data_IF_017387756162
#
_entry.id   IF_017387756162
#
_cell.length_a   1.000
_cell.length_b   1.000
_cell.length_c   1.000
_cell.angle_alpha   90.00
_cell.angle_beta   90.00
_cell.angle_gamma   90.00
#
_symmetry.space_group_name_H-M   'P 1'
#
loop_
_entity.id
_entity.type
_entity.pdbx_description
1 polymer ?
#
# COMPACT_ATOMS: atom_id res chain seq x y z
N UNK A 1 -35.47 -20.66 19.81
CA UNK A 1 -34.49 -20.19 18.55
C UNK A 1 -33.88 -18.78 18.80
N UNK A 2 -32.47 -18.77 18.77
CA UNK A 2 -31.95 -17.05 18.84
C UNK A 2 -31.99 -17.16 17.06
N UNK A 3 -32.27 -16.13 16.54
CA UNK A 3 -32.02 -15.60 15.25
C UNK A 3 -30.86 -14.78 15.36
N UNK A 4 -29.82 -15.08 15.15
CA UNK A 4 -28.24 -14.03 14.98
C UNK A 4 -28.35 -13.53 13.65
N UNK A 5 -28.88 -12.22 13.54
CA UNK A 5 -28.44 -11.23 11.99
C UNK A 5 -26.64 -10.73 12.05
N UNK A 6 -26.47 -11.02 11.23
CA UNK A 6 -25.07 -10.97 10.41
C UNK A 6 -24.50 -10.13 9.51
N UNK A 7 -24.73 -8.88 9.83
CA UNK A 7 -24.66 -7.93 8.45
C UNK A 7 -23.62 -7.42 7.80
N UNK A 8 -23.82 -7.55 6.13
CA UNK A 8 -22.83 -7.66 5.32
C UNK A 8 -22.66 -5.95 5.79
N UNK A 9 -21.24 -5.53 5.24
CA UNK A 9 -20.55 -3.88 4.93
C UNK A 9 -21.55 -3.48 3.80
N UNK A 10 -22.08 -2.69 3.70
CA UNK A 10 -21.90 -1.71 2.57
C UNK A 10 -21.00 -1.37 1.33
N UNK A 11 -21.53 -1.85 0.32
CA UNK A 11 -20.79 -1.70 -0.92
C UNK A 11 -21.37 0.08 -1.73
N UNK A 12 -20.56 0.93 -1.63
CA UNK A 12 -21.06 2.08 -1.95
C UNK A 12 -20.75 2.48 -3.34
N UNK A 13 -19.52 1.99 -3.28
CA UNK A 13 -18.96 2.10 -4.44
C UNK A 13 -17.58 1.82 -5.07
N UNK A 14 -16.81 2.39 -5.79
CA UNK A 14 -15.35 2.23 -6.21
C UNK A 14 -14.87 3.48 -6.79
N UNK A 15 -13.49 4.32 -6.14
CA UNK A 15 -12.66 5.05 -6.44
C UNK A 15 -11.77 4.64 -7.32
N UNK A 16 -11.35 5.07 -8.70
CA UNK A 16 -10.61 4.38 -9.56
C UNK A 16 -9.73 6.06 -9.90
N UNK A 17 -8.32 5.76 -9.41
CA UNK A 17 -6.99 6.77 -9.91
C UNK A 17 -6.39 6.24 -10.21
N UNK A 18 -6.14 6.42 -11.84
CA UNK A 18 -5.09 6.16 -12.81
C UNK A 18 -4.16 7.60 -12.35
N UNK A 19 -3.20 7.38 -13.31
CA UNK A 19 -1.82 8.31 -13.51
C UNK A 19 -1.16 7.53 -14.37
N UNK A 20 0.34 8.84 -15.17
CA UNK A 20 1.59 8.30 -15.14
C UNK A 20 2.23 8.57 -14.36
N UNK A 21 3.23 7.02 -13.77
CA UNK A 21 4.44 7.10 -12.82
C UNK A 21 5.57 7.30 -13.75
N UNK A 22 6.06 8.41 -13.22
CA UNK A 22 7.57 8.36 -13.95
C UNK A 22 8.73 8.46 -13.19
N UNK A 23 9.51 7.51 -14.05
CA UNK A 23 11.21 7.18 -12.81
C UNK A 23 11.89 8.20 -12.98
N UNK A 24 12.20 9.08 -11.53
CA UNK A 24 13.38 10.48 -12.50
C UNK A 24 14.34 10.14 -12.37
N UNK A 25 15.25 9.15 -11.21
CA UNK A 25 16.21 8.69 -11.20
C UNK A 25 16.14 6.93 -11.12
N UNK A 26 16.94 6.54 -11.39
CA UNK A 26 17.00 4.93 -11.88
C UNK A 26 16.19 4.46 -10.54
N UNK A 27 15.58 2.85 -11.14
CA UNK A 27 14.62 2.26 -10.11
C UNK A 27 15.11 1.48 -10.08
N UNK A 28 15.23 0.64 -8.75
CA UNK A 28 15.74 -1.03 -8.85
C UNK A 28 14.55 -1.55 -7.99
N UNK A 29 13.55 -2.76 -8.21
CA UNK A 29 12.71 -3.59 -7.77
C UNK A 29 13.01 -4.76 -7.92
N UNK A 30 13.93 -5.53 -6.71
CA UNK A 30 14.68 -6.67 -6.78
C UNK A 30 12.99 -7.62 -6.86
N UNK A 31 13.17 -8.93 -7.38
CA UNK A 31 12.53 -10.11 -6.59
C UNK A 31 13.49 -10.91 -5.64
N UNK A 32 12.79 -11.43 -4.34
CA UNK A 32 13.53 -12.10 -3.75
C UNK A 32 14.32 -12.86 -4.31
N UNK A 33 15.48 -12.75 -3.94
CA UNK A 33 16.12 -13.79 -4.47
C UNK A 33 16.28 -15.19 -3.92
N UNK A 34 16.57 -16.22 -5.14
CA UNK A 34 17.63 -17.59 -5.27
C UNK A 34 17.50 -18.06 -6.42
N UNK A 35 17.86 -17.31 -7.76
CA UNK A 35 18.07 -17.37 -8.67
C UNK A 35 19.82 -17.22 -9.44
N UNK A 36 20.54 -17.71 -8.73
CA UNK A 36 22.17 -17.80 -8.64
C UNK A 36 22.08 -18.26 -10.18
N UNK A 37 21.93 -17.26 -11.06
CA UNK A 37 22.16 -18.12 -12.12
C UNK A 37 23.62 -17.74 -12.57
N UNK A 38 25.12 -18.74 -13.22
CA UNK A 38 26.22 -19.57 -13.13
C UNK A 38 26.46 -18.36 -14.11
N UNK A 39 26.90 -16.74 -13.26
CA UNK A 39 27.40 -16.11 -13.99
C UNK A 39 26.41 -14.34 -14.55
N UNK A 40 25.29 -14.76 -13.51
CA UNK A 40 24.58 -14.03 -13.80
C UNK A 40 24.27 -12.62 -12.83
N UNK A 41 23.39 -11.61 -12.93
CA UNK A 41 22.96 -10.49 -11.89
C UNK A 41 23.02 -10.92 -10.61
N UNK A 42 23.86 -10.06 -9.68
CA UNK A 42 23.30 -10.12 -8.35
C UNK A 42 22.28 -10.28 -7.61
N UNK A 43 21.24 -9.28 -8.45
CA UNK A 43 19.68 -8.19 -7.94
C UNK A 43 19.04 -7.94 -9.14
N UNK A 44 18.66 -9.43 -9.89
CA UNK A 44 18.26 -8.60 -11.26
C UNK A 44 16.84 -7.74 -10.80
N UNK A 45 15.62 -7.54 -12.21
CA UNK A 45 15.33 -6.62 -11.83
C UNK A 45 13.56 -6.96 -12.55
N UNK A 46 12.79 -7.64 -10.93
CA UNK A 46 11.36 -8.08 -11.48
C UNK A 46 10.73 -8.05 -13.08
N UNK A 47 10.78 -9.29 -13.93
CA UNK A 47 10.08 -8.64 -15.20
C UNK A 47 8.69 -9.65 -15.24
N UNK A 48 7.55 -9.02 -15.81
CA UNK A 48 6.72 -9.68 -16.60
C UNK A 48 7.20 -11.32 -17.18
N UNK A 49 6.76 -12.14 -16.82
CA UNK A 49 6.93 -13.31 -17.52
C UNK A 49 6.58 -13.42 -19.02
N UNK A 50 5.54 -13.06 -19.46
CA UNK A 50 4.88 -13.48 -20.64
C UNK A 50 5.65 -12.22 -21.79
N UNK A 51 5.92 -10.50 -21.20
CA UNK A 51 6.30 -9.65 -22.26
C UNK A 51 7.79 -9.76 -21.54
N UNK A 52 8.34 -10.11 -21.05
CA UNK A 52 9.98 -9.87 -20.27
C UNK A 52 10.19 -8.40 -20.24
N UNK A 53 9.16 -7.66 -20.26
CA UNK A 53 9.33 -6.10 -19.51
C UNK A 53 9.01 -5.73 -18.46
N UNK A 54 10.20 -4.76 -17.57
CA UNK A 54 10.15 -4.67 -16.18
C UNK A 54 9.16 -3.82 -16.03
N UNK A 55 8.54 -4.43 -14.60
CA UNK A 55 7.28 -3.68 -13.91
C UNK A 55 7.36 -3.54 -12.57
N UNK A 56 6.61 -2.92 -11.86
CA UNK A 56 6.38 -2.52 -11.03
C UNK A 56 5.38 -2.95 -9.95
N UNK A 57 5.63 -4.03 -9.30
CA UNK A 57 4.40 -5.16 -8.30
C UNK A 57 3.96 -3.88 -7.70
N UNK A 58 2.66 -3.72 -7.81
CA UNK A 58 1.25 -3.34 -6.61
C UNK A 58 1.66 -3.62 -5.47
N UNK A 59 2.02 -4.29 -4.76
CA UNK A 59 2.72 -5.02 -3.48
C UNK A 59 3.78 -4.37 -2.86
N UNK A 60 4.54 -4.14 -3.51
CA UNK A 60 5.86 -2.77 -3.72
C UNK A 60 5.60 -1.71 -3.02
N UNK A 61 4.25 -1.10 -4.07
CA UNK A 61 4.17 0.32 -4.32
C UNK A 61 3.11 0.31 -2.69
N UNK A 62 2.46 -0.69 -2.64
CA UNK A 62 1.59 -1.32 -1.24
C UNK A 62 1.74 -0.66 -0.28
N UNK A 63 3.18 -1.65 -0.19
CA UNK A 63 3.97 -1.94 0.92
C UNK A 63 4.51 -0.44 1.27
N UNK A 64 5.11 0.03 0.48
CA UNK A 64 5.71 1.50 0.78
C UNK A 64 4.70 2.64 1.01
N UNK A 65 3.41 2.86 0.56
CA UNK A 65 2.78 3.69 0.69
C UNK A 65 2.21 3.37 2.61
N UNK A 66 1.82 1.67 2.51
CA UNK A 66 1.67 1.39 4.07
C UNK A 66 2.71 1.97 5.49
N UNK A 67 3.74 1.42 4.67
CA UNK A 67 4.72 2.06 5.59
C UNK A 67 5.21 3.42 5.69
N UNK A 68 4.53 4.39 4.60
CA UNK A 68 4.51 6.00 4.61
C UNK A 68 3.71 6.04 6.68
N UNK A 69 2.46 5.90 5.95
CA UNK A 69 1.13 6.15 6.28
C UNK A 69 1.69 5.91 7.79
N UNK A 70 2.20 4.35 8.40
CA UNK A 70 2.15 3.84 9.24
C UNK A 70 3.29 4.76 10.23
N UNK A 71 4.01 5.22 10.02
CA UNK A 71 4.90 6.07 10.39
C UNK A 71 4.67 7.66 10.33
N UNK A 72 3.90 8.11 9.43
CA UNK A 72 3.21 9.59 9.62
C UNK A 72 1.90 9.60 10.62
N UNK A 73 1.05 8.52 11.02
CA UNK A 73 0.19 8.40 11.95
C UNK A 73 0.68 7.57 13.50
N UNK A 74 2.23 7.77 13.24
CA UNK A 74 2.63 7.06 14.30
C UNK A 74 2.27 5.88 15.23
N UNK A 75 2.17 5.00 15.09
CA UNK A 75 1.19 3.88 14.85
C UNK A 75 2.57 2.99 15.88
N UNK A 76 2.66 2.24 16.53
CA UNK A 76 2.71 1.56 17.54
C UNK A 76 3.16 0.02 17.19
N UNK A 77 4.46 0.00 16.84
CA UNK A 77 4.95 -1.48 16.78
C UNK A 77 4.75 -2.83 17.09
N UNK A 78 3.62 -3.37 16.69
CA UNK A 78 3.29 -4.93 17.66
C UNK A 78 3.26 -6.01 17.47
N UNK A 79 4.04 -5.93 15.60
CA UNK A 79 3.49 -7.59 15.28
C UNK A 79 5.42 -8.07 14.58
N UNK A 80 5.74 -8.77 14.46
CA UNK A 80 6.92 -9.45 13.61
C UNK A 80 6.73 -9.69 12.15
N UNK A 81 7.22 -9.52 11.00
CA UNK A 81 7.16 -9.47 9.90
C UNK A 81 8.16 -10.89 9.15
N UNK A 82 8.85 -11.17 10.17
CA UNK A 82 10.12 -11.79 10.17
C UNK A 82 10.79 -11.09 9.45
N UNK A 83 12.41 -12.02 9.90
CA UNK A 83 13.89 -11.22 9.76
C UNK A 83 14.25 -9.99 10.11
N UNK A 84 13.41 -9.75 11.70
CA UNK A 84 13.74 -8.65 12.35
C UNK A 84 13.23 -7.30 11.98
N UNK A 85 12.37 -7.46 10.98
CA UNK A 85 11.29 -6.41 11.23
C UNK A 85 10.06 -6.62 11.71
N UNK A 86 9.12 -5.28 11.99
CA UNK A 86 8.30 -5.00 12.68
C UNK A 86 6.98 -4.05 12.01
N UNK A 87 6.05 -4.36 12.22
CA UNK A 87 4.88 -3.71 11.52
C UNK A 87 3.41 -3.13 12.83
N UNK A 88 3.12 -2.06 12.64
CA UNK A 88 1.80 -2.27 13.53
C UNK A 88 0.63 -3.03 12.43
N UNK A 89 -0.08 -3.85 13.29
CA UNK A 89 -1.40 -4.42 12.80
C UNK A 89 -2.40 -4.16 14.33
N UNK A 90 -4.29 -3.76 13.27
CA UNK A 90 -5.27 -3.74 14.69
C UNK A 90 -5.21 -5.38 14.72
N UNK A 91 -4.91 -6.14 15.46
CA UNK A 91 -5.20 -7.65 15.46
C UNK A 91 -6.59 -7.57 16.29
N UNK A 92 -8.02 -6.77 16.23
CA UNK A 92 -9.42 -7.06 16.00
C UNK A 92 -9.85 -5.81 15.16
N UNK A 93 -10.92 -6.17 14.93
CA UNK A 93 -12.26 -4.79 14.52
C UNK A 93 -12.12 -3.63 15.69
N UNK A 94 -12.20 -4.00 16.71
CA UNK A 94 -11.95 -3.12 18.25
C UNK A 94 -10.87 -3.20 18.51
N UNK A 95 -10.80 -1.81 19.58
CA UNK A 95 -9.58 -1.09 20.19
C UNK A 95 -9.09 -2.28 21.07
N UNK A 96 -7.70 -2.71 21.12
CA UNK A 96 -7.52 -3.76 22.43
C UNK A 96 -5.94 -3.45 22.61
N UNK A 97 -5.27 -4.38 23.16
CA UNK A 97 -4.22 -4.60 22.78
C UNK A 97 -3.38 -5.90 22.70
N UNK A 98 -2.36 -5.67 21.98
CA UNK A 98 -1.36 -6.69 21.25
C UNK A 98 -0.18 -7.26 22.80
N UNK A 99 -0.22 -8.67 23.05
CA UNK A 99 0.52 -8.87 23.95
C UNK A 99 2.01 -9.27 23.30
N UNK A 100 3.55 -8.62 23.46
CA UNK A 100 4.46 -8.85 22.04
C UNK A 100 5.32 -9.83 23.22
N UNK A 101 5.21 -9.75 24.54
CA UNK A 101 6.31 -10.91 25.10
C UNK A 101 5.50 -10.67 26.21
N UNK A 102 5.72 -11.92 27.64
CA UNK A 102 4.80 -12.32 28.60
C UNK A 102 4.82 -11.00 29.43
N UNK A 103 3.45 -10.78 29.48
CA UNK A 103 2.97 -9.37 30.51
C UNK A 103 3.63 -8.02 29.98
N UNK A 104 4.08 -7.77 28.65
CA UNK A 104 4.28 -6.51 27.82
C UNK A 104 3.07 -6.33 26.86
N UNK A 105 2.62 -4.95 27.10
CA UNK A 105 1.16 -5.11 26.27
C UNK A 105 1.68 -3.89 25.62
N UNK A 106 1.36 -3.96 23.81
CA UNK A 106 1.01 -2.71 23.38
C UNK A 106 -0.36 -2.39 22.52
N UNK A 107 -0.59 -1.22 23.30
CA UNK A 107 -1.95 -0.64 22.55
C UNK A 107 -2.29 -0.72 20.78
N UNK A 108 -3.34 -1.22 20.93
CA UNK A 108 -3.71 -0.83 18.83
C UNK A 108 -5.08 -0.24 18.84
N UNK A 109 -5.18 0.52 17.67
CA UNK A 109 -6.41 1.00 17.60
C UNK A 109 -7.27 0.15 16.12
N UNK A 110 -8.63 -0.25 16.87
CA UNK A 110 -9.42 -1.04 15.90
C UNK A 110 -9.32 -1.36 14.53
N UNK A 111 -9.52 -2.21 13.80
CA UNK A 111 -9.47 -2.22 12.11
C UNK A 111 -10.67 -1.18 11.54
N UNK A 112 -11.53 -1.23 12.38
CA UNK A 112 -13.06 -0.37 11.87
C UNK A 112 -12.59 1.07 12.04
N UNK A 113 -12.25 1.50 12.55
CA UNK A 113 -11.81 2.74 13.09
C UNK A 113 -10.43 3.50 12.38
N UNK A 114 -9.34 2.61 12.52
CA UNK A 114 -7.85 2.84 12.36
C UNK A 114 -7.56 3.30 10.38
N UNK A 115 -6.81 4.47 10.38
CA UNK A 115 -7.30 4.44 9.18
C UNK A 115 -6.21 4.22 8.40
N UNK A 116 -5.01 3.52 9.02
CA UNK A 116 -4.34 2.36 8.75
C UNK A 116 -4.65 1.12 7.93
N UNK A 117 -5.31 0.33 9.05
CA UNK A 117 -6.13 -0.77 8.46
C UNK A 117 -7.27 -0.95 7.66
N UNK A 118 -7.92 0.07 7.79
CA UNK A 118 -9.14 -0.07 6.97
C UNK A 118 -8.59 0.31 5.65
N UNK A 119 -8.07 1.34 5.26
CA UNK A 119 -7.05 1.21 3.83
C UNK A 119 -6.35 0.06 3.44
N UNK A 120 -5.40 -0.17 4.31
CA UNK A 120 -4.66 -1.18 4.25
C UNK A 120 -4.88 -3.23 4.48
N UNK A 121 -5.60 -2.95 4.74
CA UNK A 121 -6.54 -4.39 5.48
C UNK A 121 -5.31 -4.85 7.11
N UNK A 122 -6.37 -5.67 7.92
CA UNK A 122 -5.37 -5.89 9.00
C UNK A 122 -6.33 -7.27 8.68
N UNK A 123 -5.13 -8.59 10.11
CA UNK A 123 -4.94 -9.59 10.07
C UNK A 123 -5.16 -9.66 11.51
N UNK A 124 -5.88 -10.75 12.00
CA UNK A 124 -6.55 -10.56 13.80
C UNK A 124 -5.09 -11.78 14.12
N UNK A 125 -4.91 -11.14 15.35
CA UNK A 125 -3.79 -11.63 16.56
C UNK A 125 -4.32 -12.74 17.20
N UNK A 126 -3.27 -13.69 17.26
CA UNK A 126 -3.88 -14.78 18.27
C UNK A 126 -3.28 -14.30 19.77
N UNK A 127 -2.16 -13.14 19.97
CA UNK A 127 -1.97 -12.69 20.86
C UNK A 127 -2.97 -11.15 21.54
N UNK A 128 -4.42 -11.27 20.75
CA UNK A 128 -4.88 -10.29 21.09
C UNK A 128 -5.80 -10.31 22.38
N UNK A 129 -5.83 -9.24 22.92
CA UNK A 129 -6.92 -8.69 24.40
C UNK A 129 -7.45 -7.86 24.29
N UNK A 130 -9.36 -7.60 24.50
CA UNK A 130 -10.18 -7.13 24.49
C UNK A 130 -10.88 -6.62 25.71
N UNK A 131 -11.98 -6.09 25.64
CA UNK A 131 -12.43 -5.23 26.63
C UNK A 131 -13.49 -6.58 27.03
N UNK A 132 -13.35 -7.22 28.52
CA UNK A 132 -14.60 -8.44 28.37
C UNK A 132 -15.79 -8.32 28.33
N UNK A 133 -16.67 -6.62 28.17
CA UNK A 133 -17.54 -6.42 27.68
C UNK A 133 -17.91 -6.45 25.81
N UNK A 134 -16.90 -6.68 25.47
CA UNK A 134 -16.83 -6.45 23.81
C UNK A 134 -16.75 -8.00 23.48
N UNK A 135 -15.82 -9.06 24.48
CA UNK A 135 -16.38 -10.39 24.05
C UNK A 135 -17.18 -11.05 24.44
N UNK A 136 -18.09 -10.52 25.43
CA UNK A 136 -19.41 -10.50 25.60
C UNK A 136 -20.51 -10.37 24.27
N UNK A 137 -20.65 -9.03 24.27
CA UNK A 137 -21.33 -8.58 23.00
C UNK A 137 -21.31 -9.34 21.69
N UNK A 138 -19.48 -9.10 21.51
CA UNK A 138 -19.74 -9.78 20.36
C UNK A 138 -19.33 -11.17 19.78
N UNK A 139 -19.61 -11.78 20.62
CA UNK A 139 -19.43 -13.48 21.03
C UNK A 139 -18.78 -14.11 20.54
N UNK A 140 -17.44 -13.12 21.11
CA UNK A 140 -16.03 -13.90 20.58
C UNK A 140 -15.79 -14.95 21.62
N UNK A 141 -14.81 -15.62 21.10
CA UNK A 141 -13.83 -16.53 21.88
C UNK A 141 -12.73 -16.35 23.09
N UNK A 142 -13.36 -17.25 24.23
CA UNK A 142 -12.13 -16.59 25.54
C UNK A 142 -11.18 -17.77 25.58
N UNK A 143 -10.04 -17.31 25.18
CA UNK A 143 -8.86 -18.27 25.22
C UNK A 143 -7.59 -18.02 26.11
N UNK A 144 -8.32 -17.48 27.63
CA UNK A 144 -7.85 -17.55 29.20
C UNK A 144 -8.40 -16.16 29.80
N UNK A 145 -7.35 -16.58 31.04
CA UNK A 145 -7.73 -15.91 32.11
C UNK A 145 -7.67 -14.18 32.24
N UNK A 146 -8.95 -13.57 32.57
CA UNK A 146 -8.95 -12.28 32.41
C UNK A 146 -7.71 -11.71 33.08
N UNK A 147 -7.50 -10.32 32.83
CA UNK A 147 -6.14 -9.56 32.61
C UNK A 147 -6.82 -7.99 32.98
N UNK A 148 -6.19 -7.46 34.31
CA UNK A 148 -5.86 -6.41 33.97
C UNK A 148 -5.21 -4.97 33.24
N UNK A 149 -5.82 -4.53 32.57
CA UNK A 149 -4.90 -3.81 31.56
C UNK A 149 -5.25 -2.37 31.56
N UNK A 150 -4.51 -1.48 32.04
CA UNK A 150 -4.44 -0.15 32.67
C UNK A 150 -5.42 -0.08 33.56
N UNK A 151 -6.21 -0.81 34.89
CA UNK A 151 -7.13 -0.62 35.27
C UNK A 151 -8.39 -1.56 34.64
N UNK A 152 -8.78 -1.96 33.72
CA UNK A 152 -9.63 -2.48 32.94
C UNK A 152 -9.76 -4.32 32.68
N UNK A 153 -10.69 -4.60 33.05
CA UNK A 153 -10.56 -6.63 32.58
C UNK A 153 -10.66 -6.42 31.14
N UNK A 154 -9.43 -7.27 30.65
CA UNK A 154 -9.62 -7.54 29.25
C UNK A 154 -8.77 -9.26 29.00
N UNK A 155 -9.36 -10.15 28.05
CA UNK A 155 -9.64 -11.33 28.11
C UNK A 155 -8.61 -11.75 26.56
N UNK A 156 -8.18 -12.95 26.46
CA UNK A 156 -7.46 -12.88 25.56
C UNK A 156 -8.19 -14.12 24.54
N UNK A 157 -8.29 -13.13 23.25
CA UNK A 157 -9.14 -13.79 22.56
C UNK A 157 -8.66 -14.23 20.76
N UNK A 158 -8.61 -14.37 19.45
CA UNK A 158 -8.42 -14.83 18.52
C UNK A 158 -9.48 -13.62 17.82
N UNK A 159 -8.34 -12.69 17.45
CA UNK A 159 -9.31 -11.46 16.63
C UNK A 159 -9.58 -11.81 15.01
N UNK A 160 -10.45 -10.62 14.68
CA UNK A 160 -10.86 -11.03 13.62
C UNK A 160 -10.07 -10.34 12.42
N UNK A 161 -10.41 -10.94 11.41
CA UNK A 161 -9.87 -9.93 9.93
C UNK A 161 -10.58 -9.10 9.17
N UNK A 162 -9.75 -7.89 9.07
CA UNK A 162 -10.50 -6.39 8.15
C UNK A 162 -9.76 -6.73 6.95
N UNK A 163 -10.39 -6.76 5.92
CA UNK A 163 -10.07 -7.09 4.64
C UNK A 163 -9.65 -5.52 3.88
N UNK A 164 -8.81 -5.11 2.86
CA UNK A 164 -8.36 -3.73 2.99
C UNK A 164 -9.09 -3.14 1.26
N UNK A 165 -9.43 -2.02 1.59
CA UNK A 165 -10.33 -1.02 1.11
C UNK A 165 -9.63 -1.11 -0.69
N UNK A 166 -8.08 -0.40 -0.20
CA UNK A 166 -7.40 -0.18 -1.41
C UNK A 166 -6.48 -1.73 -1.96
N UNK A 167 -7.18 -1.18 -3.23
CA UNK A 167 -5.97 -2.26 -4.43
C UNK A 167 -5.20 -1.39 -5.32
N UNK A 168 -4.18 -1.78 -5.31
CA UNK A 168 -3.02 -1.29 -6.10
C UNK A 168 -2.30 -2.21 -6.94
N UNK A 169 -2.67 -1.97 -7.89
CA UNK A 169 -2.11 -2.53 -9.92
C UNK A 169 -0.96 -2.94 -9.78
N UNK A 170 -0.47 -3.78 -10.53
CA UNK A 170 0.87 -3.56 -10.66
C UNK A 170 1.39 -3.01 -11.91
N UNK A 171 2.03 -2.00 -12.42
CA UNK A 171 2.49 -1.11 -13.24
C UNK A 171 3.27 -0.92 -14.43
N UNK A 172 2.76 -1.47 -15.41
CA UNK A 172 3.36 -2.24 -16.42
C UNK A 172 3.78 -0.85 -17.16
N UNK A 173 4.71 -1.09 -17.64
CA UNK A 173 4.91 -0.01 -18.93
C UNK A 173 4.60 0.89 -19.34
N UNK A 174 4.26 2.07 -20.02
CA UNK A 174 3.59 2.39 -21.12
C UNK A 174 3.97 2.18 -22.85
N UNK A 175 3.49 2.05 -23.70
CA UNK A 175 3.95 1.44 -24.90
C UNK A 175 5.26 2.26 -25.45
N UNK A 176 4.89 3.80 -24.94
CA UNK A 176 6.17 4.59 -25.71
C UNK A 176 7.02 4.83 -25.37
N UNK A 177 7.14 4.15 -23.46
CA UNK A 177 8.25 3.90 -23.11
C UNK A 177 8.86 2.51 -22.83
N UNK A 178 8.26 1.97 -23.35
CA UNK A 178 8.73 0.57 -23.73
C UNK A 178 9.89 0.56 -25.08
N UNK A 179 8.96 0.90 -26.58
CA UNK A 179 9.61 1.28 -27.40
C UNK A 179 10.89 2.46 -27.24
N UNK A 180 10.85 3.32 -26.36
CA UNK A 180 11.94 3.83 -26.11
C UNK A 180 12.95 3.47 -25.34
N UNK A 181 12.90 2.43 -24.71
CA UNK A 181 13.87 1.44 -23.59
C UNK A 181 14.13 0.23 -24.87
N UNK A 182 13.47 -0.13 -25.57
CA UNK A 182 14.20 -1.08 -26.70
C UNK A 182 15.24 -0.73 -27.52
N UNK A 183 15.23 0.25 -27.73
CA UNK A 183 16.35 1.12 -28.59
C UNK A 183 17.48 1.57 -27.58
N UNK A 184 17.22 1.37 -26.64
CA UNK A 184 18.43 1.85 -25.74
C UNK A 184 19.66 0.96 -25.83
N UNK A 185 21.06 0.89 -26.48
CA UNK A 185 21.78 -0.09 -26.20
C UNK A 185 23.11 0.09 -24.87
N UNK A 186 22.07 -0.29 -23.62
CA UNK A 186 22.50 -0.67 -22.89
C UNK A 186 23.50 -1.86 -21.75
N UNK A 187 23.32 -2.45 -22.76
CA UNK A 187 23.69 -3.96 -22.52
C UNK A 187 23.04 -5.25 -21.65
N UNK A 188 21.65 -4.28 -21.40
CA UNK A 188 20.40 -5.13 -21.05
C UNK A 188 19.67 -4.71 -22.08
N UNK A 189 18.26 -5.85 -21.58
CA UNK A 189 17.30 -5.88 -22.00
C UNK A 189 15.99 -4.75 -21.63
N UNK A 190 15.69 -3.48 -21.97
CA UNK A 190 15.26 -2.25 -21.61
C UNK A 190 15.63 -2.07 -19.89
N UNK A 191 17.00 -2.19 -19.71
CA UNK A 191 17.19 -1.76 -18.29
C UNK A 191 18.70 -1.70 -18.23
N UNK A 192 19.63 -0.94 -17.69
CA UNK A 192 20.70 -0.36 -17.44
C UNK A 192 22.01 -1.31 -16.38
N UNK A 193 22.62 -1.12 -16.70
CA UNK A 193 23.80 -1.18 -15.53
C UNK A 193 23.96 -0.12 -14.32
N UNK A 194 24.42 -0.45 -13.27
CA UNK A 194 24.46 0.91 -12.20
C UNK A 194 25.78 0.07 -11.58
N UNK A 195 26.97 0.14 -11.93
CA UNK A 195 28.62 0.35 -10.90
C UNK A 195 27.74 1.19 -9.33
N UNK A 196 28.00 0.13 -8.21
CA UNK A 196 28.42 1.29 -6.97
C UNK A 196 29.25 0.29 -6.45
N UNK A 197 30.13 1.37 -5.61
CA UNK A 197 31.35 1.44 -4.76
C UNK A 197 30.99 1.38 -3.43
N UNK A 198 31.62 0.07 -2.80
CA UNK A 198 31.48 0.47 -1.18
C UNK A 198 33.43 0.69 -0.73
N UNK A 199 33.44 1.76 -0.30
CA UNK A 199 34.65 1.88 -0.16
C UNK A 199 34.76 2.33 1.43
N UNK A 200 36.28 1.78 1.82
CA UNK A 200 36.39 1.17 3.00
C UNK A 200 37.16 2.62 3.33
N UNK A 201 36.62 3.13 4.68
CA UNK A 201 36.59 4.18 4.92
C UNK A 201 38.48 4.73 5.86
N UNK A 202 39.35 3.57 5.80
CA UNK A 202 40.35 3.43 6.28
C UNK A 202 41.70 3.48 5.07
N UNK A 203 41.48 2.32 4.42
CA UNK A 203 41.93 2.55 3.07
C UNK A 203 41.47 2.86 1.83
N UNK A 204 40.53 3.50 1.50
CA UNK A 204 39.88 4.12 0.54
C UNK A 204 39.83 3.20 -0.50
N UNK A 205 40.00 1.78 -0.22
CA UNK A 205 39.89 0.81 -1.69
C UNK A 205 38.38 0.41 -2.03
N UNK A 206 38.28 0.43 -3.04
CA UNK A 206 36.80 0.49 -3.69
C UNK A 206 36.66 -1.10 -4.32
N UNK A 207 35.42 -1.86 -3.27
CA UNK A 207 35.11 -2.93 -3.88
C UNK A 207 33.56 -2.33 -4.67
N UNK A 208 33.82 -2.57 -6.07
CA UNK A 208 32.35 -2.55 -7.34
C UNK A 208 31.61 -3.15 -7.16
N UNK A 209 30.70 -3.65 -6.59
CA UNK A 209 28.92 -3.90 -7.29
C UNK A 209 28.36 -3.78 -8.40
N UNK A 210 27.58 -4.71 -8.86
CA UNK A 210 26.65 -4.29 -10.15
C UNK A 210 25.49 -4.42 -9.72
N UNK A 211 24.54 -3.72 -9.95
CA UNK A 211 23.03 -3.44 -10.27
C UNK A 211 22.14 -3.36 -11.10
N UNK A 212 21.50 -4.36 -11.45
CA UNK A 212 20.21 -3.76 -12.72
C UNK A 212 19.43 -2.47 -12.14
N UNK A 213 19.17 -2.52 -12.93
CA UNK A 213 18.23 -0.84 -13.02
C UNK A 213 17.16 -0.57 -13.80
N UNK A 214 15.69 0.33 -13.42
CA UNK A 214 15.10 0.83 -14.70
C UNK A 214 15.91 2.01 -15.07
N UNK A 215 15.83 2.40 -15.94
CA UNK A 215 16.39 3.79 -16.16
C UNK A 215 15.81 4.83 -16.00
N UNK A 216 16.30 6.28 -15.71
CA UNK A 216 15.76 7.11 -16.01
C UNK A 216 14.81 7.57 -16.72
N UNK A 217 13.64 8.20 -16.85
CA UNK A 217 12.93 8.81 -17.71
C UNK A 217 11.72 7.77 -18.20
N UNK A 218 12.01 6.02 -17.56
CA UNK A 218 10.66 5.31 -17.93
C UNK A 218 9.27 5.43 -17.22
N UNK A 219 8.18 5.18 -18.09
CA UNK A 219 7.15 5.62 -17.75
C UNK A 219 6.28 4.57 -17.59
N UNK A 220 5.24 4.07 -16.21
CA UNK A 220 4.40 3.29 -16.12
C UNK A 220 3.33 3.82 -16.15
N UNK A 221 2.46 3.04 -16.11
CA UNK A 221 0.79 3.00 -16.20
C UNK A 221 0.36 2.55 -14.48
N UNK A 222 -0.13 3.64 -14.11
CA UNK A 222 -0.20 3.24 -12.52
C UNK A 222 -1.73 3.47 -12.35
N UNK A 223 -2.24 2.52 -11.52
CA UNK A 223 -3.94 2.34 -10.86
C UNK A 223 -3.43 1.78 -9.34
N UNK A 224 -4.82 2.56 -9.11
CA UNK A 224 -5.27 2.19 -7.57
C UNK A 224 -6.86 2.37 -7.38
N UNK A 225 -7.34 1.18 -6.71
CA UNK A 225 -8.95 1.25 -6.89
C UNK A 225 -9.24 1.45 -5.02
N UNK A 226 -10.23 2.10 -4.48
CA UNK A 226 -10.35 2.47 -2.95
C UNK A 226 -11.76 1.42 -3.27
N UNK A 227 -12.25 1.08 -2.14
CA UNK A 227 -13.37 0.56 -2.50
C UNK A 227 -14.23 1.67 -1.06
N UNK A 228 -15.20 2.38 -1.57
CA UNK A 228 -16.00 2.79 -0.69
C UNK A 228 -17.17 2.49 0.29
N UNK A 229 -16.62 1.77 1.39
CA UNK A 229 -17.78 1.51 2.01
C UNK A 229 -18.38 2.63 3.59
N UNK A 230 -17.89 3.55 3.35
CA UNK A 230 -18.36 4.42 4.64
C UNK A 230 -17.79 5.73 3.27
N UNK A 231 -18.80 6.58 3.30
CA UNK A 231 -18.20 7.96 2.51
C UNK A 231 -17.52 8.51 3.91
N UNK A 232 -17.83 9.04 4.64
CA UNK A 232 -16.78 9.87 5.85
C UNK A 232 -15.60 9.41 5.73
N UNK A 233 -15.22 8.26 6.37
CA UNK A 233 -14.56 7.15 6.30
C UNK A 233 -13.85 7.38 4.32
N UNK A 234 -14.16 7.32 3.65
CA UNK A 234 -13.13 7.41 2.15
C UNK A 234 -13.03 9.19 1.95
N UNK A 235 -13.39 9.67 2.22
CA UNK A 235 -13.06 11.07 2.29
C UNK A 235 -11.69 11.47 3.24
N UNK A 236 -11.54 10.86 4.59
CA UNK A 236 -10.48 11.01 5.05
C UNK A 236 -9.38 10.01 4.25
N UNK A 237 -9.97 8.64 3.92
CA UNK A 237 -9.22 7.90 3.77
C UNK A 237 -7.79 8.46 2.61
N UNK A 238 -8.67 8.72 1.54
CA UNK A 238 -8.49 9.55 0.26
C UNK A 238 -7.53 10.68 0.20
N UNK A 239 -7.55 11.49 1.02
CA UNK A 239 -6.68 12.58 1.69
C UNK A 239 -5.60 11.64 2.28
N UNK A 240 -5.46 11.07 3.15
CA UNK A 240 -4.04 10.28 3.55
C UNK A 240 -3.95 9.70 2.05
N UNK A 241 -4.03 9.15 1.64
CA UNK A 241 -3.68 8.47 0.55
C UNK A 241 -2.38 9.17 -0.47
N UNK A 242 -3.56 10.55 -0.95
CA UNK A 242 -2.98 11.39 -1.45
C UNK A 242 -1.54 11.94 -0.99
N UNK A 243 -1.79 12.75 0.37
CA UNK A 243 -0.62 12.67 1.12
C UNK A 243 0.34 11.66 1.27
N UNK A 244 0.06 10.36 1.19
CA UNK A 244 0.96 9.66 1.27
C UNK A 244 1.73 9.25 -0.62
N UNK A 245 0.89 9.80 -1.07
CA UNK A 245 1.62 9.51 -2.73
C UNK A 245 2.37 11.05 -2.50
N UNK A 246 2.16 11.84 -2.30
CA UNK A 246 3.41 13.07 -1.91
C UNK A 246 4.11 12.68 -1.34
N UNK A 247 4.37 12.28 -0.37
CA UNK A 247 5.28 11.88 0.32
C UNK A 247 6.32 11.05 -0.25
N UNK A 248 5.78 9.93 -1.31
CA UNK A 248 6.35 9.46 -1.98
C UNK A 248 7.39 9.61 -3.04
N UNK A 249 6.92 11.05 -3.58
CA UNK A 249 8.23 11.61 -4.65
C UNK A 249 8.66 12.35 -3.62
N UNK A 250 8.93 12.52 -2.48
CA UNK A 250 10.00 12.90 -1.84
C UNK A 250 10.61 11.72 -1.05
N UNK A 251 10.45 10.50 -1.36
CA UNK A 251 10.98 9.58 -0.96
C UNK A 251 11.32 8.63 -2.12
N UNK A 252 11.92 7.37 -1.72
CA UNK A 252 12.27 6.88 -2.86
C UNK A 252 11.41 5.49 -2.86
N UNK A 253 11.18 4.86 -3.97
CA UNK A 253 10.35 4.04 -4.62
C UNK A 253 11.28 2.40 -4.37
N UNK A 254 11.03 1.41 -4.14
CA UNK A 254 12.25 0.49 -4.43
C UNK A 254 13.14 0.51 -3.39
N UNK A 255 14.67 -0.48 -4.00
CA UNK A 255 15.84 -0.55 -3.15
C UNK A 255 16.80 1.16 -3.32
N UNK A 256 17.04 0.79 -2.64
CA UNK A 256 18.76 1.56 -2.64
C UNK A 256 18.78 2.87 -3.05
N UNK A 257 17.35 3.48 -2.20
CA UNK A 257 16.87 4.96 -1.96
C UNK A 257 18.08 6.15 -1.24
N UNK A 258 18.71 5.58 -0.55
CA UNK A 258 19.91 6.44 -0.24
C UNK A 258 20.76 6.73 -1.05
N UNK A 259 21.49 6.02 -1.85
CA UNK A 259 22.16 6.09 -3.26
C UNK A 259 21.66 7.12 -3.93
N UNK A 260 20.66 7.29 -3.82
CA UNK A 260 19.96 8.00 -5.35
C UNK A 260 18.97 7.27 -6.16
N UNK A 261 18.57 6.05 -5.83
CA UNK A 261 17.49 5.67 -6.76
C UNK A 261 15.98 6.21 -6.04
N UNK A 262 15.14 5.42 -7.25
CA UNK A 262 13.91 5.19 -6.93
C UNK A 262 13.42 6.56 -6.91
N UNK A 263 13.30 8.04 -6.81
CA UNK A 263 13.17 8.98 -7.07
C UNK A 263 11.83 8.83 -8.16
N UNK A 264 10.50 9.14 -8.37
CA UNK A 264 9.51 8.94 -8.84
C UNK A 264 8.98 10.33 -8.78
N UNK A 265 8.24 10.28 -10.04
CA UNK A 265 6.66 11.60 -10.31
C UNK A 265 5.30 10.88 -10.68
N UNK A 266 4.06 11.18 -10.38
CA UNK A 266 3.28 10.98 -10.59
C UNK A 266 2.46 12.00 -11.75
N UNK A 267 2.31 11.90 -12.83
CA UNK A 267 0.97 13.01 -13.73
C UNK A 267 0.12 12.59 -14.29
N UNK A 268 -0.57 13.49 -14.83
CA UNK A 268 -1.82 12.40 -15.63
C UNK A 268 -2.77 11.86 -14.64
N UNK A 269 -2.69 12.71 -13.37
CA UNK A 269 -4.24 11.77 -12.59
C UNK A 269 -5.87 12.28 -13.47
N UNK A 270 -6.21 10.64 -13.59
CA UNK A 270 -7.31 10.84 -13.89
C UNK A 270 -8.58 10.14 -12.89
N UNK A 271 -9.66 10.75 -12.06
CA UNK A 271 -9.57 10.09 -10.73
C UNK A 271 -11.71 9.97 -10.89
N UNK A 272 -12.04 8.53 -10.93
CA UNK A 272 -13.55 8.51 -11.35
C UNK A 272 -14.23 7.94 -9.87
N UNK A 273 -15.45 8.50 -9.50
CA UNK A 273 -16.00 7.63 -8.86
C UNK A 273 -17.44 6.30 -9.73
N UNK A 274 -16.88 5.37 -9.41
CA UNK A 274 -18.23 4.68 -9.78
C UNK A 274 -19.44 4.08 -8.10
N UNK A 275 -20.45 4.44 -8.47
CA UNK A 275 -21.35 4.03 -7.17
C UNK A 275 -22.22 2.76 -8.10
N UNK A 276 -22.95 1.89 -7.61
CA UNK A 276 -24.10 1.25 -7.66
C UNK A 276 -24.80 1.38 -9.23
N UNK A 277 -25.19 2.86 -9.12
CA UNK A 277 -25.95 3.33 -10.08
C UNK A 277 -25.30 2.85 -11.49
N UNK A 278 -24.01 3.85 -11.53
CA UNK A 278 -22.87 3.27 -12.45
C UNK A 278 -22.77 2.08 -12.59
N UNK A 279 -22.55 1.59 -12.18
CA UNK A 279 -22.62 -0.28 -12.48
C UNK A 279 -23.62 -0.87 -13.22
N UNK A 280 -24.56 -0.26 -12.71
CA UNK A 280 -25.77 -0.83 -13.33
C UNK A 280 -26.04 -0.50 -15.18
N UNK A 281 -25.82 1.13 -15.15
CA UNK A 281 -26.08 1.72 -16.58
C UNK A 281 -25.08 1.47 -17.52
N UNK A 282 -23.62 0.77 -17.17
CA UNK A 282 -22.42 0.20 -17.72
C UNK A 282 -23.43 -0.63 -18.43
N UNK A 283 -23.55 -1.75 -17.71
CA UNK A 283 -24.36 -2.95 -17.67
C UNK A 283 -26.04 -2.90 -19.04
N UNK A 284 -26.29 -1.79 -18.71
CA UNK A 284 -27.63 -1.04 -19.71
C UNK A 284 -26.97 -0.43 -20.94
N UNK A 285 -25.95 -0.11 -21.29
CA UNK A 285 -25.05 0.28 -22.66
C UNK A 285 -25.09 1.82 -22.54
N UNK A 286 -25.13 2.21 -21.48
CA UNK A 286 -25.30 3.88 -21.21
C UNK A 286 -24.60 4.30 -19.85
N UNK A 287 -23.81 5.59 -20.33
CA UNK A 287 -22.95 6.31 -19.45
C UNK A 287 -21.56 6.81 -20.18
N UNK A 288 -21.53 8.31 -19.83
CA UNK A 288 -20.45 8.68 -20.76
C UNK A 288 -20.20 9.33 -19.20
N UNK A 289 -18.22 8.95 -19.04
CA UNK A 289 -17.53 9.27 -17.89
C UNK A 289 -17.10 10.36 -18.09
N UNK A 290 -16.94 11.24 -16.83
CA UNK A 290 -16.80 12.38 -16.70
C UNK A 290 -15.74 12.33 -15.63
N UNK A 291 -14.47 11.61 -15.71
CA UNK A 291 -13.36 11.77 -14.75
C UNK A 291 -12.78 12.83 -14.18
N UNK A 292 -12.38 13.21 -13.09
CA UNK A 292 -11.88 14.35 -12.43
C UNK A 292 -10.19 14.22 -12.62
N UNK A 293 -9.98 15.11 -14.24
CA UNK A 293 -8.28 15.16 -14.71
C UNK A 293 -7.83 16.34 -13.90
N UNK A 294 -6.51 15.69 -13.47
CA UNK A 294 -5.51 16.27 -12.40
C UNK A 294 -4.06 16.59 -13.00
N UNK A 295 -3.59 17.61 -12.93
CA UNK A 295 -2.25 17.35 -13.66
C UNK A 295 -0.91 16.50 -13.17
N UNK A 296 -1.00 16.35 -11.63
CA UNK A 296 0.10 15.99 -11.09
C UNK A 296 -0.15 16.04 -9.36
N UNK A 297 0.58 15.43 -8.64
CA UNK A 297 0.20 15.43 -7.03
C UNK A 297 0.05 16.70 -6.22
N UNK A 298 0.50 17.71 -6.71
CA UNK A 298 0.37 18.95 -6.36
C UNK A 298 -1.17 19.54 -6.48
N UNK A 299 -1.61 19.37 -7.81
CA UNK A 299 -2.60 20.12 -8.10
C UNK A 299 -3.98 18.91 -7.32
N UNK A 300 -3.84 17.52 -7.15
CA UNK A 300 -4.18 17.02 -7.06
C UNK A 300 -4.50 17.13 -5.26
N UNK A 301 -3.58 17.79 -4.41
CA UNK A 301 -3.80 18.49 -3.25
C UNK A 301 -4.30 19.58 -2.88
N UNK A 302 -4.56 20.03 -3.67
CA UNK A 302 -4.39 21.63 -4.26
C UNK A 302 -6.21 21.97 -4.50
N UNK A 303 -6.67 20.67 -5.01
CA UNK A 303 -7.96 20.39 -5.70
C UNK A 303 -9.19 19.02 -4.84
N UNK A 304 -8.18 18.85 -3.96
CA UNK A 304 -8.80 17.82 -2.91
C UNK A 304 -10.09 17.94 -2.62
N UNK A 305 -10.75 19.01 -2.56
CA UNK A 305 -12.25 19.35 -2.40
C UNK A 305 -13.05 18.81 -3.63
N UNK A 306 -11.97 18.64 -4.79
CA UNK A 306 -13.10 18.04 -5.84
C UNK A 306 -12.85 16.54 -6.10
N UNK A 307 -12.49 15.88 -5.33
CA UNK A 307 -12.21 14.32 -5.17
C UNK A 307 -13.36 14.19 -3.81
N UNK A 308 -13.27 14.99 -2.88
CA UNK A 308 -14.54 14.82 -1.76
C UNK A 308 -15.57 15.34 -2.05
N UNK A 309 -16.27 15.93 -3.36
CA UNK A 309 -17.51 16.69 -4.18
C UNK A 309 -17.50 14.97 -4.83
N UNK A 310 -17.07 14.49 -5.34
CA UNK A 310 -16.87 12.80 -6.19
C UNK A 310 -18.58 12.07 -5.10
N UNK A 311 -17.90 12.20 -3.93
CA UNK A 311 -18.27 11.45 -2.54
C UNK A 311 -19.73 11.93 -2.21
N UNK A 312 -20.04 12.91 -2.20
CA UNK A 312 -21.13 14.25 -1.60
C UNK A 312 -21.87 14.39 -1.83
N UNK A 313 -21.96 13.78 -3.29
CA UNK A 313 -22.73 14.05 -4.73
C UNK A 313 -24.31 12.95 -3.85
N UNK A 314 -23.66 12.36 -3.16
CA UNK A 314 -25.28 10.97 -2.99
C UNK A 314 -25.09 10.69 -1.44
N UNK A 315 -25.27 11.34 -0.72
CA UNK A 315 -25.76 11.15 0.65
C UNK A 315 -27.63 11.47 0.63
N UNK A 316 -27.99 9.79 -0.09
CA UNK A 316 -29.62 9.94 -0.05
C UNK A 316 -29.80 8.44 0.59
#
# INVERSE_FOLDING_TARGET
MTVIDRPQKNLLGKIIITSTLVVETGLHIGGGGENLDIGGLDKPVIRDPMTQRPYLPGSSIKGKLRAILERWLKKPLNRSGGSGTYRYESDDLEDGYTEISPGKFVRYQGARTCELSRVFGSTGGSNCYLKADIIGSEELENKGNPQTINGETHIKTKGRNQPARLIVRDCHLTEESAKQLEKIDTGLYMTEWKFENSLDRVTAAANPRQLERVPAGSKFKFEIVYTVEDGTQAAEDLENLAIALAILEDDALGGHGSRGYGKIRFENFNIEYRDIERYRQIASGGGKFLPVAIKDIGELLSRFSDVKALLSEKKS
#
